data_IF_823146875926
#
_entry.id   IF_823146875926
#
_cell.length_a   1.000
_cell.length_b   1.000
_cell.length_c   1.000
_cell.angle_alpha   90.00
_cell.angle_beta   90.00
_cell.angle_gamma   90.00
#
_symmetry.space_group_name_H-M   'P 1'
#
loop_
_entity.id
_entity.type
_entity.pdbx_description
1 polymer ?
#
# COMPACT_ATOMS: atom_id res chain seq x y z
N UNK A 1 11.33 -18.70 -6.83
CA UNK A 1 10.48 -18.47 -8.36
C UNK A 1 9.35 -19.31 -8.66
N UNK A 2 9.07 -20.85 -8.07
CA UNK A 2 8.13 -21.33 -8.05
C UNK A 2 6.70 -20.68 -7.54
N UNK A 3 6.98 -20.35 -6.19
CA UNK A 3 6.02 -19.40 -5.54
C UNK A 3 5.58 -18.03 -6.23
N UNK A 4 6.22 -17.48 -6.90
CA UNK A 4 5.93 -16.04 -8.04
C UNK A 4 5.18 -16.55 -8.87
N UNK A 5 5.55 -17.54 -9.39
CA UNK A 5 4.92 -18.23 -10.98
C UNK A 5 3.45 -18.85 -10.40
N UNK A 6 3.55 -19.25 -9.93
CA UNK A 6 2.03 -19.57 -9.34
C UNK A 6 0.97 -18.33 -8.75
N UNK A 7 1.37 -18.15 -8.17
CA UNK A 7 0.99 -16.34 -7.32
C UNK A 7 0.62 -15.73 -8.65
N UNK A 8 1.23 -15.55 -9.79
CA UNK A 8 1.47 -14.44 -11.06
C UNK A 8 -0.34 -15.56 -11.68
N UNK A 9 -0.08 -16.51 -12.14
CA UNK A 9 -1.18 -17.38 -12.62
C UNK A 9 -2.71 -17.25 -12.11
N UNK A 10 -2.63 -17.78 -10.44
CA UNK A 10 -3.63 -17.53 -9.17
C UNK A 10 -4.40 -15.85 -9.34
N UNK A 11 -3.36 -14.80 -9.88
CA UNK A 11 -3.93 -13.48 -9.78
C UNK A 11 -4.92 -13.29 -11.33
N UNK A 12 -4.08 -13.91 -12.38
CA UNK A 12 -4.62 -13.74 -13.98
C UNK A 12 -5.91 -14.57 -13.81
N UNK A 13 -6.01 -15.71 -13.01
CA UNK A 13 -7.48 -16.40 -13.43
C UNK A 13 -7.92 -16.02 -12.37
N UNK A 14 -7.97 -14.67 -11.73
CA UNK A 14 -8.99 -14.32 -10.91
C UNK A 14 -9.35 -12.75 -11.04
N UNK A 15 -9.03 -12.75 -12.83
CA UNK A 15 -9.29 -11.39 -13.14
C UNK A 15 -10.57 -10.39 -12.61
N UNK A 16 -11.55 -11.01 -12.19
CA UNK A 16 -12.83 -10.57 -12.06
C UNK A 16 -12.93 -9.72 -10.63
N UNK A 17 -11.73 -10.50 -9.85
CA UNK A 17 -11.04 -9.37 -8.68
C UNK A 17 -10.07 -8.40 -9.08
N UNK A 18 -9.50 -8.80 -10.22
CA UNK A 18 -8.54 -7.35 -10.57
C UNK A 18 -9.03 -6.42 -10.54
N UNK A 19 -10.53 -6.62 -11.62
CA UNK A 19 -11.37 -5.17 -12.07
C UNK A 19 -12.27 -4.73 -11.16
N UNK A 20 -12.71 -5.46 -10.30
CA UNK A 20 -13.04 -4.97 -8.80
C UNK A 20 -12.23 -4.31 -8.19
N UNK A 21 -11.08 -3.93 -7.71
CA UNK A 21 -10.18 -3.34 -7.29
C UNK A 21 -9.67 -2.14 -8.27
N UNK A 22 -9.80 -2.51 -8.79
CA UNK A 22 -9.54 -1.13 -9.92
C UNK A 22 -10.72 -0.39 -10.00
N UNK A 23 -12.20 -0.77 -9.92
CA UNK A 23 -13.32 0.02 -9.53
C UNK A 23 -12.99 0.80 -8.00
N UNK A 24 -12.76 -0.09 -7.31
CA UNK A 24 -12.59 0.85 -5.87
C UNK A 24 -11.76 1.55 -5.99
N UNK A 25 -10.99 1.53 -6.73
CA UNK A 25 -9.88 2.42 -6.18
C UNK A 25 -9.97 3.77 -7.31
N UNK A 26 -11.06 3.66 -8.58
CA UNK A 26 -10.99 4.57 -8.85
C UNK A 26 -12.22 5.71 -8.22
N UNK A 27 -13.13 5.57 -7.68
CA UNK A 27 -14.01 6.06 -6.78
C UNK A 27 -13.85 7.20 -5.89
N UNK A 28 -12.73 6.86 -4.89
CA UNK A 28 -11.77 7.66 -4.31
C UNK A 28 -11.44 8.51 -5.20
N UNK A 29 -10.48 8.58 -5.84
CA UNK A 29 -9.85 9.03 -6.88
C UNK A 29 -10.48 9.75 -7.41
N UNK A 30 -11.93 9.52 -8.25
CA UNK A 30 -12.83 10.71 -8.80
C UNK A 30 -13.58 11.76 -7.47
N UNK A 31 -13.60 10.79 -6.36
CA UNK A 31 -14.28 11.99 -5.80
C UNK A 31 -13.19 13.05 -4.90
N UNK A 32 -12.15 12.48 -5.16
CA UNK A 32 -10.97 13.78 -4.92
C UNK A 32 -10.45 14.21 -5.83
N UNK A 33 -10.83 13.85 -7.47
CA UNK A 33 -10.41 14.48 -8.65
C UNK A 33 -11.68 16.09 -8.46
N UNK A 34 -12.61 15.77 -8.06
CA UNK A 34 -13.82 17.17 -8.33
C UNK A 34 -13.60 18.60 -7.48
N UNK A 35 -12.60 18.43 -6.01
CA UNK A 35 -12.51 19.86 -5.04
C UNK A 35 -11.15 20.26 -5.89
N UNK A 36 -10.23 19.27 -6.38
CA UNK A 36 -8.70 19.35 -7.02
C UNK A 36 -9.52 20.31 -7.59
N UNK A 37 -10.09 19.93 -8.99
CA UNK A 37 -10.34 20.52 -9.80
C UNK A 37 -10.60 21.83 -10.16
N UNK A 38 -11.88 22.04 -9.29
CA UNK A 38 -12.59 23.30 -9.01
C UNK A 38 -11.43 24.24 -8.43
N UNK A 39 -10.54 23.86 -7.63
CA UNK A 39 -9.73 24.84 -6.80
C UNK A 39 -8.65 25.15 -8.15
N UNK A 40 -8.31 24.42 -9.30
CA UNK A 40 -7.36 24.68 -10.01
C UNK A 40 -7.71 25.27 -11.33
N UNK A 41 -9.25 25.60 -11.29
CA UNK A 41 -9.82 26.39 -12.49
C UNK A 41 -10.24 27.86 -12.28
N UNK A 42 -10.55 27.79 -10.82
CA UNK A 42 -10.52 29.14 -9.97
C UNK A 42 -8.93 29.94 -9.74
N UNK A 43 -8.01 29.33 -9.78
CA UNK A 43 -6.89 29.56 -10.26
C UNK A 43 -6.17 29.88 -11.41
N UNK A 44 -6.77 28.89 -12.25
CA UNK A 44 -6.11 28.92 -14.18
C UNK A 44 -6.49 30.20 -14.65
N UNK A 45 -7.79 30.52 -13.83
CA UNK A 45 -8.75 31.87 -14.90
C UNK A 45 -8.47 33.44 -14.56
N UNK A 46 -7.43 33.16 -13.14
CA UNK A 46 -6.46 34.61 -12.57
C UNK A 46 -5.36 35.03 -12.80
N UNK A 47 -4.19 33.94 -13.41
CA UNK A 47 -2.98 33.48 -12.61
C UNK A 47 -2.14 33.69 -14.50
N UNK A 48 -1.53 34.47 -14.67
CA UNK A 48 -0.55 34.34 -15.69
C UNK A 48 0.86 33.25 -15.28
N UNK A 49 0.36 32.55 -14.48
CA UNK A 49 1.75 31.52 -14.01
C UNK A 49 1.11 30.10 -14.91
N UNK A 50 -0.31 30.31 -15.03
CA UNK A 50 -0.73 29.10 -15.46
C UNK A 50 -0.15 28.63 -17.15
N UNK A 51 0.83 29.61 -18.16
CA UNK A 51 1.91 29.29 -18.59
C UNK A 51 3.02 28.32 -18.46
N UNK A 52 3.14 28.80 -17.36
CA UNK A 52 4.83 28.41 -16.51
C UNK A 52 4.19 27.06 -16.28
N UNK A 53 3.31 26.35 -15.55
CA UNK A 53 2.83 25.19 -15.34
C UNK A 53 2.70 24.21 -16.62
N UNK A 54 2.17 25.08 -17.89
CA UNK A 54 2.43 24.59 -18.81
C UNK A 54 3.34 24.10 -19.51
N UNK A 55 4.29 24.76 -19.39
CA UNK A 55 6.20 24.64 -19.58
C UNK A 55 6.86 23.77 -18.39
N UNK A 56 5.90 22.77 -17.81
CA UNK A 56 6.81 22.11 -16.77
C UNK A 56 7.66 22.46 -15.64
N UNK A 57 7.37 24.17 -15.62
CA UNK A 57 8.13 24.39 -13.76
C UNK A 57 7.06 24.09 -12.85
N UNK A 58 6.49 23.01 -12.02
CA UNK A 58 5.51 22.71 -11.15
C UNK A 58 5.88 23.47 -9.99
N UNK A 59 7.20 22.80 -9.54
CA UNK A 59 7.24 22.45 -8.42
C UNK A 59 8.09 24.33 -7.47
N UNK A 60 8.42 25.15 -7.62
CA UNK A 60 8.78 26.07 -7.16
C UNK A 60 7.80 27.31 -6.53
N UNK A 61 7.51 27.99 -7.58
CA UNK A 61 6.66 29.06 -7.71
C UNK A 61 5.12 28.86 -7.28
N UNK A 62 4.18 28.02 -8.68
CA UNK A 62 2.99 28.06 -8.67
C UNK A 62 2.40 27.29 -7.58
N UNK A 63 3.33 26.26 -7.12
CA UNK A 63 2.44 25.28 -5.50
C UNK A 63 2.29 26.49 -4.32
N UNK A 64 3.19 27.85 -4.57
CA UNK A 64 3.69 28.35 -3.15
C UNK A 64 2.17 29.13 -3.37
N UNK A 65 2.31 29.66 -4.82
CA UNK A 65 1.49 31.03 -4.85
C UNK A 65 -0.16 29.95 -4.92
N UNK A 66 -0.46 29.63 -5.53
CA UNK A 66 -1.22 28.41 -5.28
C UNK A 66 -2.25 28.19 -3.88
N UNK A 67 -0.93 27.64 -2.98
CA UNK A 67 -1.14 27.62 -1.21
C UNK A 67 -1.67 29.43 -0.82
N UNK A 68 -1.20 30.36 -1.07
CA UNK A 68 -1.22 31.68 -0.76
C UNK A 68 -2.56 32.22 -0.75
N UNK A 69 -3.57 31.88 -2.82
CA UNK A 69 -4.58 32.26 -3.09
C UNK A 69 -5.74 31.58 -2.75
N UNK A 70 -5.34 30.55 -2.46
CA UNK A 70 -6.53 29.30 -2.05
C UNK A 70 -6.52 28.72 -0.66
N UNK A 71 -5.78 29.37 0.48
CA UNK A 71 -6.19 28.52 1.52
C UNK A 71 -7.07 27.95 2.42
N UNK A 72 -8.15 29.00 2.40
CA UNK A 72 -9.79 28.42 2.26
C UNK A 72 -9.96 26.85 1.70
N UNK A 73 -9.81 26.59 0.38
CA UNK A 73 -9.74 25.45 -0.82
C UNK A 73 -9.08 24.50 0.13
N UNK A 74 -8.00 24.93 -0.05
CA UNK A 74 -6.82 23.98 0.78
C UNK A 74 -7.16 23.52 2.00
N UNK A 75 -8.03 24.44 3.13
CA UNK A 75 -8.08 23.96 4.59
C UNK A 75 -9.36 22.67 4.03
N UNK A 76 -10.31 23.03 2.99
CA UNK A 76 -11.36 22.46 3.23
C UNK A 76 -10.60 20.62 2.62
N UNK A 77 -9.50 20.90 1.09
CA UNK A 77 -9.21 19.62 0.63
C UNK A 77 -8.22 18.95 2.00
N UNK A 78 -7.75 19.90 3.13
CA UNK A 78 -7.17 19.45 3.79
C UNK A 78 -7.59 18.72 5.05
N UNK A 79 -8.62 18.73 4.94
CA UNK A 79 -9.77 18.02 6.30
C UNK A 79 -10.37 17.05 5.31
N UNK A 80 -11.21 16.84 4.53
CA UNK A 80 -11.28 16.26 3.62
C UNK A 80 -10.73 14.76 3.22
N UNK A 81 -9.25 15.04 2.61
CA UNK A 81 -8.10 14.51 2.50
C UNK A 81 -8.51 13.05 3.32
N UNK A 82 -7.68 13.68 4.62
CA UNK A 82 -7.52 12.97 5.39
C UNK A 82 -8.81 11.52 5.92
N UNK A 83 -9.98 12.24 6.01
CA UNK A 83 -11.08 11.47 5.97
C UNK A 83 -11.31 10.54 4.77
N UNK A 84 -11.30 11.34 3.47
CA UNK A 84 -11.77 10.07 2.59
C UNK A 84 -10.15 9.08 2.69
N UNK A 85 -8.71 9.57 3.28
CA UNK A 85 -7.68 8.26 3.11
C UNK A 85 -8.30 7.20 4.25
N UNK A 86 -8.99 7.67 5.18
CA UNK A 86 -9.18 6.69 6.25
C UNK A 86 -10.20 6.02 6.28
N UNK A 87 -11.38 6.31 5.40
CA UNK A 87 -12.47 5.54 4.75
C UNK A 87 -12.00 4.26 3.83
N UNK A 88 -11.01 5.32 3.25
CA UNK A 88 -10.43 4.10 1.67
C UNK A 88 -9.99 3.07 2.68
N UNK A 89 -8.65 3.26 3.46
CA UNK A 89 -8.36 2.13 4.82
C UNK A 89 -8.92 1.71 4.84
N UNK A 90 -10.43 1.40 6.04
CA UNK A 90 -11.19 0.46 5.59
C UNK A 90 -11.94 0.19 4.92
N UNK A 91 -12.25 0.49 4.10
CA UNK A 91 -12.55 0.14 2.84
C UNK A 91 -11.71 -1.37 2.28
N UNK A 92 -10.61 -0.55 2.20
CA UNK A 92 -9.30 -1.84 2.07
C UNK A 92 -9.27 -3.17 3.00
N UNK A 93 -9.05 -2.43 4.09
CA UNK A 93 -8.85 -3.56 5.44
C UNK A 93 -10.10 -4.41 5.65
N UNK A 94 -11.08 -3.94 5.07
CA UNK A 94 -12.42 -4.84 4.82
C UNK A 94 -12.43 -6.02 3.62
N UNK A 95 -11.92 -5.53 2.34
CA UNK A 95 -12.00 -6.39 1.44
C UNK A 95 -10.36 -7.13 1.27
N UNK A 96 -9.83 -6.76 1.97
CA UNK A 96 -8.53 -7.52 2.15
C UNK A 96 -8.97 -8.92 2.94
N UNK A 97 -9.58 -9.34 3.74
CA UNK A 97 -10.32 -10.65 4.44
C UNK A 97 -10.74 -10.97 3.37
N UNK A 98 -11.37 -10.77 2.44
CA UNK A 98 -12.25 -11.60 1.19
C UNK A 98 -11.06 -12.16 0.99
N UNK A 99 -9.81 -11.21 -0.13
CA UNK A 99 -8.60 -11.18 -0.72
C UNK A 99 -7.76 -12.43 -0.73
N UNK A 100 -7.45 -12.31 0.71
CA UNK A 100 -6.59 -13.08 1.57
C UNK A 100 -7.31 -14.96 1.56
N UNK A 101 -8.58 -14.89 1.84
CA UNK A 101 -9.19 -15.83 1.95
C UNK A 101 -9.59 -16.76 0.51
N UNK A 102 -9.48 -15.48 -0.37
CA UNK A 102 -10.12 -16.39 -1.56
C UNK A 102 -8.43 -17.20 -2.45
N UNK A 103 -7.38 -16.61 -1.73
CA UNK A 103 -6.00 -17.23 -2.27
C UNK A 103 -5.76 -18.23 -1.28
N UNK A 104 -6.45 -18.26 -0.03
CA UNK A 104 -6.37 -19.46 0.74
C UNK A 104 -7.37 -21.09 -0.23
N UNK A 105 -8.30 -20.67 -0.60
CA UNK A 105 -8.85 -21.31 -1.06
C UNK A 105 -8.57 -22.02 -2.77
N UNK A 106 -7.61 -22.73 -3.29
CA UNK A 106 -7.38 -23.07 -4.74
C UNK A 106 -8.27 -24.18 -5.06
N UNK A 107 -8.33 -23.08 -6.59
CA UNK A 107 -9.04 -23.75 -7.26
C UNK A 107 -10.57 -23.44 -7.53
N UNK A 108 -11.49 -23.13 -6.20
CA UNK A 108 -12.56 -22.21 -6.23
C UNK A 108 -12.76 -20.73 -7.48
N UNK A 109 -13.56 -20.86 -8.50
CA UNK A 109 -14.15 -19.80 -8.92
C UNK A 109 -14.83 -18.34 -8.31
N UNK A 110 -13.96 -16.86 -8.71
CA UNK A 110 -14.41 -15.85 -8.30
C UNK A 110 -16.02 -15.34 -7.95
N UNK A 111 -16.52 -15.36 -6.86
CA UNK A 111 -17.98 -15.14 -6.32
C UNK A 111 -18.15 -14.07 -5.75
N UNK A 112 -18.96 -13.35 -5.98
CA UNK A 112 -18.54 -11.99 -5.11
C UNK A 112 -19.28 -11.72 -4.11
N UNK A 113 -20.50 -12.48 -4.08
CA UNK A 113 -21.33 -12.94 -2.03
C UNK A 113 -20.16 -13.51 -1.38
N UNK A 114 -19.57 -14.84 -1.85
CA UNK A 114 -18.85 -15.65 -0.82
C UNK A 114 -17.31 -14.19 -0.79
N UNK A 115 -17.20 -13.30 -0.97
CA UNK A 115 -15.57 -12.21 -1.29
C UNK A 115 -16.43 -11.35 -0.18
N UNK A 116 -17.81 -10.77 -0.16
CA UNK A 116 -17.87 -10.08 0.91
C UNK A 116 -18.64 -10.55 2.04
N UNK A 117 -19.21 -11.63 2.37
CA UNK A 117 -19.43 -12.63 3.69
C UNK A 117 -18.19 -12.70 4.32
N UNK A 118 -16.91 -13.20 3.60
CA UNK A 118 -15.67 -13.73 3.83
C UNK A 118 -14.99 -12.27 4.56
N UNK A 119 -15.09 -11.14 4.00
CA UNK A 119 -14.79 -9.49 4.25
C UNK A 119 -15.20 -9.52 5.21
N UNK A 120 -16.28 -9.43 5.33
CA UNK A 120 -17.20 -9.26 6.89
C UNK A 120 -17.17 -9.79 7.82
N UNK A 121 -16.95 -11.12 7.83
CA UNK A 121 -16.41 -12.21 8.80
C UNK A 121 -14.98 -12.02 9.02
N UNK A 122 -13.49 -12.20 8.63
CA UNK A 122 -12.74 -11.44 8.94
C UNK A 122 -12.46 -9.89 9.49
N UNK A 123 -13.39 -8.58 9.26
CA UNK A 123 -13.07 -7.27 9.23
C UNK A 123 -12.72 -7.11 10.49
N UNK A 124 -13.33 -7.29 11.74
CA UNK A 124 -13.55 -7.18 12.78
C UNK A 124 -12.00 -7.63 13.50
N UNK A 125 -11.69 -8.43 12.91
CA UNK A 125 -10.08 -8.87 13.39
C UNK A 125 -8.93 -8.40 12.59
N UNK A 126 -9.59 -7.38 11.56
CA UNK A 126 -8.60 -7.05 10.99
C UNK A 126 -8.22 -5.54 11.09
N UNK A 127 -9.34 -5.09 11.84
CA UNK A 127 -9.58 -3.33 13.01
C UNK A 127 -8.53 -4.14 13.89
N UNK A 128 -8.80 -4.34 14.36
CA UNK A 128 -7.60 -5.54 16.09
C UNK A 128 -6.63 -5.35 15.48
N UNK A 129 -6.01 -5.93 14.68
CA UNK A 129 -4.80 -5.81 13.90
C UNK A 129 -4.28 -4.98 13.46
N UNK A 130 -5.40 -3.88 12.80
CA UNK A 130 -4.58 -2.55 12.27
C UNK A 130 -4.51 -1.49 13.46
N UNK A 131 -4.77 -1.30 14.64
CA UNK A 131 -5.02 -0.97 16.05
C UNK A 131 -3.89 -1.14 16.82
N UNK A 132 -3.51 -2.31 16.98
CA UNK A 132 -2.15 -3.01 17.66
C UNK A 132 -0.81 -2.31 16.26
N UNK A 133 -1.56 -2.47 14.84
CA UNK A 133 -0.29 -1.86 14.48
C UNK A 133 0.22 -0.46 14.12
N UNK A 134 -1.24 0.24 14.66
CA UNK A 134 -1.20 1.89 15.25
C UNK A 134 0.03 1.78 16.35
N UNK A 135 -0.17 0.91 17.11
CA UNK A 135 0.74 1.49 18.86
C UNK A 135 2.20 1.13 18.01
N UNK A 136 2.55 0.00 16.89
CA UNK A 136 3.94 -0.23 16.93
C UNK A 136 4.11 0.62 15.82
N UNK A 137 3.78 1.23 15.00
CA UNK A 137 4.19 2.51 14.58
C UNK A 137 3.96 4.29 15.72
N UNK A 138 3.29 4.25 16.89
CA UNK A 138 3.54 5.08 17.55
C UNK A 138 4.65 5.02 18.40
N UNK A 139 5.26 3.50 18.80
CA UNK A 139 6.53 3.24 19.28
C UNK A 139 7.41 4.00 18.08
N UNK A 140 7.69 3.56 17.19
CA UNK A 140 8.43 3.44 16.23
C UNK A 140 8.52 5.36 16.19
N UNK A 141 7.77 6.22 15.97
CA UNK A 141 8.03 7.26 16.16
C UNK A 141 7.97 8.14 17.52
N UNK A 142 7.77 7.57 18.61
CA UNK A 142 8.94 7.75 19.72
C UNK A 142 9.85 7.81 19.48
N UNK A 143 10.51 6.44 19.19
CA UNK A 143 11.85 5.79 19.26
C UNK A 143 12.97 6.80 18.27
N UNK A 144 12.32 7.58 17.04
CA UNK A 144 12.96 8.56 16.51
C UNK A 144 13.05 9.76 17.20
N UNK A 145 12.68 10.46 18.07
CA UNK A 145 12.67 11.58 18.84
C UNK A 145 14.07 11.69 19.36
N UNK A 146 14.43 9.98 20.34
CA UNK A 146 16.01 10.10 20.66
C UNK A 146 17.19 9.90 19.81
N UNK A 147 16.48 8.84 18.67
CA UNK A 147 17.78 9.22 17.48
C UNK A 147 18.21 10.35 17.06
N UNK A 148 17.25 11.30 16.94
CA UNK A 148 17.25 12.57 15.84
C UNK A 148 17.71 13.70 16.94
N UNK A 149 18.15 13.24 18.26
CA UNK A 149 18.60 14.45 19.55
C UNK A 149 20.19 13.59 19.33
N UNK A 150 20.62 12.55 19.36
CA UNK A 150 21.52 11.91 19.07
C UNK A 150 22.83 11.71 18.21
N UNK A 151 21.55 12.29 16.73
CA UNK A 151 22.26 12.44 15.62
C UNK A 151 22.65 13.81 15.46
N UNK A 152 22.10 14.60 15.92
CA UNK A 152 22.27 16.10 16.03
C UNK A 152 23.49 16.40 16.85
N UNK A 153 23.43 15.97 17.86
CA UNK A 153 24.73 16.16 18.84
C UNK A 153 25.99 15.27 18.35
N UNK A 154 26.23 14.41 17.58
CA UNK A 154 27.04 13.55 16.94
C UNK A 154 27.34 14.57 15.79
N UNK A 155 26.21 14.79 14.59
CA UNK A 155 27.15 15.68 13.42
C UNK A 155 27.55 17.15 13.72
N UNK A 156 27.19 17.88 14.85
CA UNK A 156 27.34 19.14 15.42
C UNK A 156 27.20 20.31 14.49
N UNK A 157 28.01 21.41 14.07
CA UNK A 157 27.85 22.21 12.95
C UNK A 157 27.95 21.56 11.63
N UNK A 158 28.20 20.19 11.38
CA UNK A 158 29.00 20.11 9.92
C UNK A 158 27.62 19.69 9.24
N UNK A 159 27.34 20.74 8.14
CA UNK A 159 26.20 20.69 7.22
C UNK A 159 25.89 18.90 6.37
N UNK A 160 27.04 18.67 5.85
CA UNK A 160 27.31 17.26 5.08
C UNK A 160 27.14 16.32 5.61
N UNK A 161 27.83 16.14 7.59
CA UNK A 161 26.88 15.20 8.04
C UNK A 161 25.44 15.07 8.80
N UNK A 162 24.83 16.25 8.95
CA UNK A 162 23.66 16.70 9.25
C UNK A 162 22.93 15.89 8.11
N UNK A 163 23.28 16.06 6.45
CA UNK A 163 22.15 15.87 5.46
C UNK A 163 22.37 14.20 5.59
N UNK A 164 23.93 13.71 5.47
CA UNK A 164 23.50 11.69 5.47
C UNK A 164 23.03 11.21 6.74
N UNK A 165 22.97 12.02 7.95
CA UNK A 165 21.96 11.64 8.58
C UNK A 165 20.76 11.02 8.78
N UNK A 166 20.30 12.75 8.27
CA UNK A 166 19.09 12.94 7.42
C UNK A 166 18.24 11.37 6.74
N UNK A 167 19.66 11.24 5.71
CA UNK A 167 19.17 9.87 4.72
C UNK A 167 19.17 9.30 5.31
N UNK A 168 20.23 8.68 6.53
CA UNK A 168 20.42 7.55 7.15
C UNK A 168 18.88 7.13 7.91
N UNK A 169 18.82 8.32 8.17
CA UNK A 169 17.68 7.82 9.62
C UNK A 169 16.28 7.88 8.66
N UNK A 170 15.86 8.52 7.31
CA UNK A 170 15.11 8.35 6.43
C UNK A 170 15.04 6.65 5.62
N UNK A 171 16.03 5.86 5.46
CA UNK A 171 15.76 4.47 5.39
C UNK A 171 15.98 3.94 6.34
N UNK A 172 16.30 4.12 7.08
CA UNK A 172 16.08 3.23 8.97
C UNK A 172 14.65 2.88 8.98
N UNK A 173 14.03 4.39 9.01
CA UNK A 173 12.55 4.28 9.27
C UNK A 173 11.82 3.43 8.52
N UNK A 174 11.92 3.25 7.13
CA UNK A 174 11.40 2.95 5.62
C UNK A 174 11.76 1.54 6.10
N UNK A 175 13.31 1.01 6.44
CA UNK A 175 13.17 -0.69 6.80
C UNK A 175 12.08 -0.68 8.16
N UNK A 176 12.26 0.12 8.92
CA UNK A 176 11.36 -0.57 9.98
C UNK A 176 9.75 -0.58 9.83
N UNK A 177 8.89 0.36 9.23
CA UNK A 177 8.06 0.26 8.33
C UNK A 177 7.78 -1.45 7.82
N UNK A 178 8.44 -1.31 6.99
CA UNK A 178 8.73 -2.63 6.15
C UNK A 178 8.34 -3.87 7.22
N UNK A 179 9.36 -4.12 8.20
CA UNK A 179 9.16 -5.01 8.93
C UNK A 179 8.03 -5.37 9.28
N UNK A 180 7.64 -3.70 10.44
CA UNK A 180 5.94 -3.93 10.57
C UNK A 180 5.21 -4.19 10.03
N UNK A 181 4.67 -3.62 8.94
CA UNK A 181 4.05 -4.14 7.24
C UNK A 181 3.91 -5.23 7.64
N UNK A 182 5.50 -6.45 6.91
CA UNK A 182 5.25 -7.37 6.91
C UNK A 182 4.44 -8.54 8.09
N UNK A 183 5.12 -8.30 9.22
CA UNK A 183 4.42 -8.75 10.40
C UNK A 183 3.24 -8.71 10.18
N UNK A 184 2.50 -7.84 9.95
CA UNK A 184 0.86 -7.44 10.49
C UNK A 184 0.10 -8.11 9.03
N UNK A 185 0.97 -7.79 7.93
CA UNK A 185 0.03 -8.60 7.00
C UNK A 185 -0.06 -10.08 6.73
N UNK A 186 1.41 -10.85 7.86
CA UNK A 186 1.21 -12.05 7.70
C UNK A 186 0.89 -12.59 9.16
N UNK A 187 0.39 -11.74 10.04
CA UNK A 187 -0.40 -11.75 10.96
C UNK A 187 -2.50 -11.95 10.66
N UNK A 188 -2.55 -11.11 9.20
CA UNK A 188 -3.75 -11.11 8.86
C UNK A 188 -4.01 -12.52 8.03
N UNK A 189 -3.11 -12.24 7.57
CA UNK A 189 -2.41 -14.10 6.50
C UNK A 189 -3.17 -15.26 7.63
N UNK A 190 -2.67 -15.36 8.68
CA UNK A 190 -2.13 -16.27 9.82
C UNK A 190 -3.82 -16.59 10.45
N UNK A 191 -4.53 -14.99 10.64
CA UNK A 191 -5.83 -14.95 11.02
C UNK A 191 -6.98 -15.78 10.16
N UNK A 192 -6.81 -15.77 8.84
CA UNK A 192 -7.61 -15.78 7.84
C UNK A 192 -7.40 -17.66 7.83
N UNK A 193 -6.08 -18.00 7.62
CA UNK A 193 -5.41 -19.93 7.26
C UNK A 193 -5.99 -20.56 8.46
N UNK A 194 -5.61 -20.14 9.81
CA UNK A 194 -5.92 -20.64 10.71
C UNK A 194 -7.46 -21.03 11.59
N UNK A 195 -8.09 -20.00 11.09
CA UNK A 195 -9.58 -19.53 11.34
C UNK A 195 -9.47 -18.94 12.80
N UNK A 196 -8.53 -18.38 13.43
CA UNK A 196 -7.92 -18.06 14.45
C UNK A 196 -8.79 -16.91 15.00
N UNK A 197 -10.14 -16.93 15.83
CA UNK A 197 -10.87 -15.59 16.67
C UNK A 197 -9.62 -14.54 17.38
N UNK A 198 -8.95 -15.03 17.97
CA UNK A 198 -7.97 -14.41 19.15
C UNK A 198 -6.65 -13.64 18.03
N UNK A 199 -6.69 -12.31 17.72
CA UNK A 199 -5.59 -11.51 17.42
C UNK A 199 -4.41 -11.43 18.02
N UNK A 200 -4.27 -11.39 19.25
CA UNK A 200 -3.25 -11.79 19.54
C UNK A 200 -2.15 -12.55 19.40
N UNK A 201 -2.54 -13.96 19.06
CA UNK A 201 -1.82 -15.31 18.83
C UNK A 201 -1.79 -15.24 17.38
N UNK A 202 -2.82 -14.27 16.43
CA UNK A 202 -2.21 -14.32 15.02
C UNK A 202 -1.24 -13.47 14.77
N UNK A 203 -0.87 -11.67 15.83
CA UNK A 203 0.26 -11.04 15.94
C UNK A 203 1.41 -11.59 16.47
N UNK A 204 1.21 -12.60 17.11
CA UNK A 204 2.09 -13.32 17.64
C UNK A 204 2.72 -14.45 16.73
N UNK A 205 2.06 -15.19 15.73
CA UNK A 205 2.12 -15.76 14.94
C UNK A 205 2.65 -15.06 13.57
N UNK A 206 2.37 -14.06 13.19
CA UNK A 206 2.94 -13.17 12.20
C UNK A 206 4.44 -12.93 12.26
N UNK A 207 4.39 -12.22 13.95
CA UNK A 207 6.29 -11.89 14.26
C UNK A 207 7.08 -13.25 14.08
N UNK A 208 6.39 -14.24 14.34
CA UNK A 208 7.44 -15.37 14.94
C UNK A 208 7.81 -16.20 13.19
N UNK A 209 6.77 -16.21 12.05
CA UNK A 209 7.12 -16.54 11.10
C UNK A 209 8.04 -15.43 10.31
N UNK A 210 7.91 -14.24 10.33
CA UNK A 210 8.69 -13.01 9.77
C UNK A 210 9.96 -13.44 10.41
N UNK A 211 10.15 -13.10 11.88
CA UNK A 211 11.67 -13.34 12.23
C UNK A 211 12.32 -15.18 12.37
N UNK A 212 11.70 -16.25 11.91
CA UNK A 212 11.67 -17.43 11.01
C UNK A 212 12.58 -17.24 9.79
N UNK A 213 11.84 -16.59 8.77
CA UNK A 213 12.26 -16.89 7.69
C UNK A 213 12.15 -15.07 6.86
N UNK A 214 13.06 -14.42 7.76
CA UNK A 214 13.10 -12.72 7.75
C UNK A 214 13.26 -12.79 5.88
N UNK A 215 14.57 -13.43 5.53
CA UNK A 215 15.35 -13.14 4.03
C UNK A 215 14.16 -13.56 3.22
N UNK A 216 13.38 -14.55 3.33
CA UNK A 216 11.88 -14.84 2.43
C UNK A 216 11.08 -14.07 2.26
N UNK A 217 10.57 -13.26 3.59
CA UNK A 217 9.28 -12.44 3.60
C UNK A 217 10.09 -11.21 2.85
N UNK A 218 11.13 -11.07 3.25
CA UNK A 218 11.88 -9.46 2.92
C UNK A 218 11.95 -9.76 1.25
N UNK A 219 12.74 -10.62 0.87
CA UNK A 219 13.23 -11.36 -0.56
C UNK A 219 11.72 -10.91 -1.31
N UNK A 220 10.95 -11.02 -0.77
CA UNK A 220 9.11 -11.54 -1.49
C UNK A 220 8.98 -9.56 -1.66
N UNK A 221 9.12 -9.24 -0.83
CA UNK A 221 8.76 -7.53 -0.36
C UNK A 221 9.77 -6.46 -1.23
N UNK A 222 10.97 -7.19 -1.26
CA UNK A 222 12.12 -5.98 -2.47
C UNK A 222 11.70 -6.19 -3.71
N UNK A 223 11.61 -7.56 -4.13
CA UNK A 223 11.03 -7.79 -5.42
C UNK A 223 10.06 -7.44 -6.09
N UNK A 224 8.67 -7.38 -5.14
CA UNK A 224 7.28 -6.18 -5.69
C UNK A 224 8.06 -4.75 -5.79
N UNK A 225 8.71 -4.51 -4.70
CA UNK A 225 9.18 -3.42 -4.66
C UNK A 225 10.20 -2.79 -5.89
N UNK A 226 11.22 -3.58 -6.05
CA UNK A 226 11.59 -3.44 -7.53
C UNK A 226 11.15 -3.29 -8.68
N UNK A 227 9.87 -4.18 -8.69
CA UNK A 227 8.92 -4.18 -10.20
C UNK A 227 8.10 -3.20 -10.24
N UNK A 228 7.71 -2.54 -8.84
CA UNK A 228 6.90 -1.43 -8.80
C UNK A 228 8.03 0.10 -8.63
N UNK A 229 8.90 -0.10 -8.97
CA UNK A 229 9.69 0.76 -9.35
C UNK A 229 10.07 1.31 -10.15
N UNK A 230 10.36 0.00 -11.34
CA UNK A 230 10.79 -0.01 -12.48
C UNK A 230 9.39 0.39 -13.24
N UNK A 231 8.15 -0.24 -12.60
CA UNK A 231 6.97 -0.23 -13.95
C UNK A 231 6.96 1.62 -13.37
N UNK A 232 7.42 2.33 -11.92
CA UNK A 232 7.07 3.60 -11.77
C UNK A 232 7.77 4.50 -12.95
N UNK A 233 9.32 3.72 -13.00
CA UNK A 233 10.06 4.84 -13.76
C UNK A 233 9.49 4.65 -15.20
N UNK A 234 9.07 3.25 -16.04
CA UNK A 234 7.99 3.60 -17.30
C UNK A 234 7.28 4.11 -17.61
N UNK A 235 6.43 4.17 -16.40
CA UNK A 235 4.94 4.90 -16.25
C UNK A 235 5.80 6.55 -16.44
N UNK A 236 6.72 7.38 -15.35
CA UNK A 236 7.06 8.43 -15.88
C UNK A 236 7.57 8.87 -16.62
N UNK A 237 8.64 8.00 -17.53
CA UNK A 237 8.81 8.38 -18.65
C UNK A 237 8.23 8.26 -20.00
N UNK A 238 6.90 7.80 -20.14
CA UNK A 238 5.90 7.37 -20.73
C UNK A 238 5.46 9.13 -20.81
N UNK A 239 5.02 9.06 -19.79
CA UNK A 239 4.26 10.84 -19.26
C UNK A 239 5.22 11.76 -19.58
N UNK A 240 6.41 12.01 -19.55
CA UNK A 240 6.61 13.02 -20.35
C UNK A 240 6.92 13.13 -21.82
N UNK A 241 6.81 11.67 -22.12
CA UNK A 241 6.54 11.68 -23.54
C UNK A 241 5.36 11.98 -24.50
N UNK A 242 3.95 12.11 -23.20
CA UNK A 242 3.11 12.33 -24.32
C UNK A 242 2.78 13.87 -24.43
N UNK A 243 2.64 14.94 -25.47
CA UNK A 243 2.53 15.96 -25.27
C UNK A 243 1.22 16.35 -24.46
N UNK A 244 0.82 17.27 -23.55
CA UNK A 244 -0.67 17.08 -23.06
C UNK A 244 -0.90 18.62 -23.63
N UNK A 245 -0.41 19.30 -24.38
CA UNK A 245 -1.03 20.38 -25.21
C UNK A 245 -2.26 19.81 -26.17
N UNK A 246 -2.44 18.99 -26.35
CA UNK A 246 -3.04 18.62 -27.66
C UNK A 246 -4.67 18.15 -26.89
N UNK A 247 -5.77 18.10 -27.40
CA UNK A 247 -6.76 17.31 -26.88
C UNK A 247 -6.49 15.19 -26.91
N UNK A 248 -5.43 14.96 -27.81
CA UNK A 248 -5.19 13.74 -28.49
C UNK A 248 -4.50 13.43 -26.79
N UNK A 249 -3.63 14.27 -26.80
CA UNK A 249 -2.65 13.82 -25.78
C UNK A 249 -3.13 13.65 -24.32
N UNK A 250 -4.19 14.82 -24.08
CA UNK A 250 -4.92 14.42 -22.71
C UNK A 250 -5.20 13.36 -22.36
N UNK A 251 -5.89 12.80 -23.28
CA UNK A 251 -6.74 11.68 -23.93
C UNK A 251 -5.64 10.16 -23.19
N UNK A 252 -4.88 10.51 -24.32
CA UNK A 252 -3.89 9.44 -23.76
C UNK A 252 -3.18 9.75 -22.20
N UNK A 253 -2.54 10.76 -22.19
CA UNK A 253 -2.54 10.45 -20.64
C UNK A 253 -3.40 10.33 -19.62
N UNK A 254 -4.67 10.51 -19.97
CA UNK A 254 -5.44 9.79 -19.12
C UNK A 254 -5.80 8.41 -18.96
N UNK A 255 -5.64 7.67 -20.33
CA UNK A 255 -5.75 5.98 -20.54
C UNK A 255 -4.97 5.78 -20.23
N UNK A 256 -3.68 6.05 -20.26
CA UNK A 256 -2.20 5.61 -19.63
C UNK A 256 -2.24 5.56 -18.04
N UNK A 257 -2.45 6.39 -17.64
CA UNK A 257 -3.06 6.63 -15.88
C UNK A 257 -4.13 5.64 -15.45
N UNK A 258 -4.85 5.19 -16.32
CA UNK A 258 -6.14 3.88 -16.29
C UNK A 258 -5.05 2.46 -15.83
N UNK A 259 -4.35 2.48 -16.83
CA UNK A 259 -3.52 1.34 -17.15
C UNK A 259 -2.63 0.92 -16.17
N UNK A 260 -2.57 2.24 -15.61
CA UNK A 260 -0.91 2.08 -14.36
C UNK A 260 -1.65 1.77 -13.11
N UNK A 261 -3.05 2.18 -12.94
CA UNK A 261 -3.69 2.07 -12.00
C UNK A 261 -4.60 0.53 -12.14
N UNK A 262 -4.82 0.10 -12.94
CA UNK A 262 -5.02 -1.57 -13.36
C UNK A 262 -3.71 -2.14 -12.76
N UNK A 263 -2.54 -1.99 -13.30
CA UNK A 263 -1.36 -2.79 -13.14
C UNK A 263 -1.13 -2.89 -11.82
N UNK A 264 -1.61 -1.72 -11.13
CA UNK A 264 -0.67 -1.53 -9.43
C UNK A 264 -1.84 -2.68 -8.71
N UNK A 265 -3.62 -2.46 -9.15
CA UNK A 265 -3.81 -3.39 -8.60
C UNK A 265 -3.61 -5.02 -8.62
N UNK A 266 -3.18 -5.14 -9.28
CA UNK A 266 -2.52 -6.43 -10.44
C UNK A 266 -1.22 -6.83 -9.36
N UNK A 267 -0.40 -5.91 -9.11
CA UNK A 267 0.64 -6.12 -8.36
C UNK A 267 0.38 -6.26 -6.78
N UNK A 268 -0.51 -5.46 -6.59
CA UNK A 268 -1.19 -5.65 -4.54
C UNK A 268 -1.93 -6.97 -4.78
N UNK A 269 -2.47 -7.57 -5.40
CA UNK A 269 -2.90 -9.18 -5.68
C UNK A 269 -1.81 -10.61 -5.97
N UNK A 270 -1.13 -10.13 -6.92
CA UNK A 270 0.10 -11.54 -6.68
C UNK A 270 1.13 -11.10 -5.28
N UNK A 271 1.30 -9.84 -4.86
CA UNK A 271 1.93 -9.83 -3.83
C UNK A 271 1.18 -10.83 -2.38
N UNK A 272 -0.29 -10.43 -2.49
CA UNK A 272 -1.04 -10.59 -1.31
C UNK A 272 -0.99 -12.12 -1.82
N UNK A 273 -1.31 -12.64 -2.97
CA UNK A 273 -1.20 -14.26 -3.37
C UNK A 273 0.08 -14.77 -3.03
N UNK A 274 1.39 -14.50 -3.21
CA UNK A 274 2.48 -14.74 -3.49
C UNK A 274 2.84 -14.79 -1.57
N UNK A 275 2.39 -13.75 -0.81
CA UNK A 275 2.51 -14.12 0.55
C UNK A 275 1.54 -14.78 0.95
N UNK A 276 0.24 -15.61 0.48
CA UNK A 276 -0.44 -16.43 0.91
C UNK A 276 0.01 -17.50 0.94
N UNK A 277 0.93 -17.99 -0.22
CA UNK A 277 1.88 -19.26 -0.70
C UNK A 277 3.02 -19.34 0.23
N UNK A 278 3.67 -18.38 0.07
CA UNK A 278 4.60 -18.15 1.45
C UNK A 278 4.38 -19.19 3.00
N UNK A 279 3.23 -18.39 3.11
CA UNK A 279 2.96 -18.54 4.56
C UNK A 279 2.13 -20.23 4.37
N UNK A 280 1.57 -20.80 3.61
CA UNK A 280 1.10 -21.80 3.59
C UNK A 280 1.75 -23.04 3.07
N UNK A 281 3.26 -22.78 2.42
CA UNK A 281 4.06 -23.58 2.62
C UNK A 281 5.39 -24.23 3.67
N UNK A 282 5.49 -22.65 4.24
CA UNK A 282 6.75 -23.39 5.45
C UNK A 282 5.83 -23.28 6.62
N UNK A 283 4.29 -22.20 7.01
CA UNK A 283 4.31 -22.55 8.30
C UNK A 283 3.61 -23.51 8.67
N UNK A 284 2.07 -23.96 7.69
CA UNK A 284 1.67 -25.22 8.02
C UNK A 284 2.11 -26.46 8.16
N UNK A 285 3.14 -27.01 8.01
CA UNK A 285 4.13 -28.21 7.92
C UNK A 285 4.65 -28.00 9.09
N UNK A 286 5.36 -26.82 9.82
CA UNK A 286 5.91 -26.94 10.86
C UNK A 286 4.63 -26.45 12.42
N UNK A 287 3.25 -26.06 11.78
CA UNK A 287 2.33 -26.39 12.62
C UNK A 287 1.75 -27.51 13.14
N UNK A 288 1.81 -28.18 12.21
CA UNK A 288 1.32 -29.99 12.20
C UNK A 288 2.05 -30.42 12.57
N UNK A 289 3.82 -30.35 12.50
CA UNK A 289 5.25 -30.82 13.43
C UNK A 289 4.56 -30.83 14.83
N UNK A 290 4.89 -29.08 14.92
CA UNK A 290 5.02 -28.55 16.43
C UNK A 290 3.58 -28.89 17.63
N UNK A 291 2.49 -28.95 16.63
CA UNK A 291 1.22 -29.28 17.60
C UNK A 291 0.95 -30.83 17.58
N UNK A 292 1.52 -31.69 17.13
CA UNK A 292 1.78 -32.96 16.53
C UNK A 292 0.15 -33.07 16.00
N UNK A 293 -0.39 -33.25 15.12
CA UNK A 293 -1.56 -33.40 14.56
C UNK A 293 -1.73 -35.37 15.24
N UNK A 294 -2.50 -35.04 16.38
CA UNK A 294 -3.50 -36.24 16.60
C UNK A 294 -4.61 -35.79 15.66
N UNK A 295 -4.27 -36.46 14.93
CA UNK A 295 -5.21 -37.39 13.65
C UNK A 295 -6.28 -37.90 15.07
N UNK A 296 -7.44 -37.93 15.49
CA UNK A 296 -8.56 -38.41 15.61
C UNK A 296 -8.89 -36.97 16.92
N UNK A 297 -9.86 -36.40 15.75
CA UNK A 297 -11.26 -36.19 16.00
C UNK A 297 -12.09 -35.64 14.70
N UNK A 298 -12.70 -35.95 14.48
CA UNK A 298 -13.70 -35.99 13.10
C UNK A 298 -13.89 -34.31 12.65
#
# INVERSE_FOLDING_TARGET
MKILYKSVKETFYNMKLWIFLYIIQIVPALLVSIPVNSAFARFAGKSAVVDSIFNGNIFSVPLMEFNIHNKDILSYAGNLLPLLLILFYFLYLFLKGGIIYRFSERNKTFEFPELMKKSAEYFPNFIKIALVSVLFLLILFLLNIPVSILLKRLAGDSEPLIVLFLFGRILLNICFLIIIKAAFDYAQISTVILKKKKVFKSVKNGWRFFSQYPFKVLGLFFYFFLFFIVFSIIYYLINILIPVRYAFGSIMSILFRQIWMFVKAGLLLTLISAEVNLFSEYEIPFLKWWYGTSNNQE
#
